data_IF_037071448658
#
_entry.id   IF_037071448658
#
_cell.length_a   1.000
_cell.length_b   1.000
_cell.length_c   1.000
_cell.angle_alpha   90.00
_cell.angle_beta   90.00
_cell.angle_gamma   90.00
#
_symmetry.space_group_name_H-M   'P 1'
#
loop_
_entity.id
_entity.type
_entity.pdbx_description
1 polymer ?
#
# COMPACT_ATOMS: atom_id res chain seq x y z
N UNK A 1 2.77 -0.42 -7.89
CA UNK A 1 3.49 0.67 -5.98
C UNK A 1 4.63 0.15 -6.34
N UNK A 2 5.98 1.19 -5.87
CA UNK A 2 7.19 0.94 -5.57
C UNK A 2 8.05 0.96 -7.01
N UNK A 3 8.55 -0.46 -7.00
CA UNK A 3 9.62 -0.51 -8.30
C UNK A 3 8.64 -1.98 -8.85
N UNK A 4 7.29 -2.05 -8.56
CA UNK A 4 6.32 -2.79 -9.54
C UNK A 4 6.58 -2.98 -10.82
N UNK A 5 7.04 -3.73 -11.83
CA UNK A 5 7.53 -3.07 -13.27
C UNK A 5 5.96 -3.95 -14.35
N UNK A 6 5.62 -3.42 -14.91
CA UNK A 6 4.57 -3.28 -16.18
C UNK A 6 5.63 -4.22 -17.34
N UNK A 7 6.19 -4.01 -17.73
CA UNK A 7 6.81 -4.82 -19.29
C UNK A 7 7.38 -6.04 -18.54
N UNK A 8 7.07 -6.63 -19.14
CA UNK A 8 7.09 -8.17 -19.22
C UNK A 8 6.01 -9.04 -18.61
N UNK A 9 5.49 -8.46 -18.51
CA UNK A 9 4.15 -9.16 -17.01
C UNK A 9 2.61 -8.44 -17.57
N UNK A 10 2.73 -7.67 -18.46
CA UNK A 10 1.73 -7.01 -19.55
C UNK A 10 0.16 -7.51 -19.51
N UNK A 11 0.33 -9.26 -19.68
CA UNK A 11 -0.73 -9.70 -19.47
C UNK A 11 -1.49 -10.00 -18.11
N UNK A 12 -0.67 -9.71 -16.82
CA UNK A 12 -1.02 -10.28 -15.96
C UNK A 12 -1.46 -8.72 -15.23
N UNK A 13 -0.37 -7.78 -15.35
CA UNK A 13 -0.44 -6.57 -14.58
C UNK A 13 -1.20 -5.42 -15.29
N UNK A 14 -1.31 -5.80 -16.55
CA UNK A 14 -1.58 -4.42 -17.32
C UNK A 14 -0.52 -3.43 -17.79
N UNK A 15 -0.88 -2.67 -19.11
CA UNK A 15 0.37 -1.90 -19.70
C UNK A 15 0.32 -0.27 -19.18
N UNK A 16 -0.49 -0.25 -18.58
CA UNK A 16 -0.95 1.17 -18.03
C UNK A 16 -0.28 1.46 -16.90
N UNK A 17 0.18 2.63 -16.05
CA UNK A 17 0.54 3.10 -15.06
C UNK A 17 0.32 4.68 -14.94
N UNK A 18 -0.82 4.98 -14.32
CA UNK A 18 -1.69 6.38 -14.17
C UNK A 18 -0.58 6.83 -12.76
N UNK A 19 -0.58 6.43 -11.93
CA UNK A 19 -0.09 7.25 -10.47
C UNK A 19 0.39 5.67 -9.71
N UNK A 20 1.20 6.33 -9.72
CA UNK A 20 2.66 5.71 -8.75
C UNK A 20 3.40 5.65 -7.03
N UNK A 21 2.71 5.20 -6.36
CA UNK A 21 3.47 5.67 -5.06
C UNK A 21 4.17 4.67 -4.39
N UNK A 22 5.66 5.49 -3.54
CA UNK A 22 6.43 4.79 -3.71
C UNK A 22 7.05 5.35 -2.38
N UNK A 23 7.49 4.37 -1.43
CA UNK A 23 8.25 4.42 -0.15
C UNK A 23 9.50 4.88 -0.83
N UNK A 24 10.16 5.77 0.16
CA UNK A 24 11.50 5.98 0.41
C UNK A 24 12.58 5.10 0.43
N UNK A 25 12.28 4.07 0.85
CA UNK A 25 13.18 2.96 1.02
C UNK A 25 13.27 1.94 -0.83
N UNK A 26 12.65 2.24 -1.86
CA UNK A 26 12.37 2.24 -3.05
C UNK A 26 13.26 3.08 -3.91
N UNK A 27 13.88 4.56 -3.61
CA UNK A 27 14.08 5.03 -4.26
C UNK A 27 15.22 4.82 -5.00
N UNK A 28 16.16 3.92 -4.70
CA UNK A 28 17.46 3.22 -5.14
C UNK A 28 17.27 2.28 -6.54
N UNK A 29 16.07 1.28 -5.94
CA UNK A 29 16.14 0.38 -7.37
C UNK A 29 15.07 0.87 -8.44
N UNK A 30 14.29 2.25 -8.12
CA UNK A 30 13.36 3.24 -8.75
C UNK A 30 14.39 3.86 -9.93
N UNK A 31 15.80 4.54 -9.15
CA UNK A 31 16.62 5.32 -9.99
C UNK A 31 17.60 4.41 -11.22
N UNK A 32 17.95 2.97 -10.34
CA UNK A 32 18.31 2.18 -11.16
C UNK A 32 17.28 1.86 -12.56
N UNK A 33 16.40 1.93 -12.45
CA UNK A 33 15.37 0.81 -13.18
C UNK A 33 14.53 2.10 -13.86
N UNK A 34 15.26 3.35 -14.13
CA UNK A 34 14.85 4.37 -14.03
C UNK A 34 14.00 4.27 -15.99
N UNK A 35 14.21 3.81 -16.72
CA UNK A 35 13.92 3.91 -17.83
C UNK A 35 12.80 3.14 -18.10
N UNK A 36 12.36 2.12 -17.24
CA UNK A 36 11.20 1.28 -17.21
C UNK A 36 10.27 1.91 -16.17
N UNK A 37 10.89 2.62 -15.20
CA UNK A 37 9.71 3.09 -13.92
C UNK A 37 8.91 4.38 -14.28
N UNK A 38 10.30 5.16 -15.08
CA UNK A 38 9.81 6.39 -14.81
C UNK A 38 9.84 6.91 -16.49
N UNK A 39 10.82 7.05 -17.65
CA UNK A 39 10.57 7.40 -18.78
C UNK A 39 9.59 6.76 -19.39
N UNK A 40 8.99 5.28 -19.17
CA UNK A 40 8.26 4.81 -19.91
C UNK A 40 6.39 5.13 -19.36
N UNK A 41 6.82 5.68 -18.58
CA UNK A 41 5.28 5.80 -18.06
C UNK A 41 5.18 7.12 -18.21
N UNK A 42 4.96 7.73 -19.86
CA UNK A 42 4.64 8.69 -19.88
C UNK A 42 3.41 9.53 -19.14
N UNK A 43 3.11 10.73 -18.68
CA UNK A 43 1.95 11.27 -17.88
C UNK A 43 1.88 10.85 -16.78
N UNK A 44 2.41 9.67 -16.35
CA UNK A 44 1.79 9.23 -14.80
C UNK A 44 2.79 9.76 -13.76
N UNK A 45 1.73 9.99 -12.59
CA UNK A 45 2.04 10.43 -11.32
C UNK A 45 2.93 9.92 -10.24
N UNK A 46 3.22 10.39 -9.82
CA UNK A 46 4.72 9.62 -8.65
C UNK A 46 4.57 10.54 -7.53
N UNK A 47 4.06 9.78 -6.19
CA UNK A 47 3.85 10.42 -4.99
C UNK A 47 4.93 9.49 -4.53
N UNK A 48 6.27 10.23 -3.97
CA UNK A 48 6.95 9.79 -2.54
C UNK A 48 6.11 9.52 -1.18
N UNK A 49 6.54 9.03 -0.60
CA UNK A 49 6.07 8.64 1.34
C UNK A 49 7.45 8.27 1.78
N UNK A 50 8.04 8.67 2.87
CA UNK A 50 9.05 8.67 4.03
C UNK A 50 8.54 9.48 5.17
N UNK A 51 9.79 8.71 6.17
CA UNK A 51 9.82 9.01 7.69
C UNK A 51 10.26 11.02 7.23
N UNK A 52 10.24 11.65 8.05
CA UNK A 52 10.41 13.25 8.09
C UNK A 52 12.43 13.51 7.74
N UNK A 53 13.04 12.56 8.31
CA UNK A 53 14.18 12.86 8.16
C UNK A 53 15.22 12.31 6.98
N UNK A 54 14.30 11.56 6.24
CA UNK A 54 14.33 11.21 4.36
C UNK A 54 13.98 12.48 3.67
N UNK A 55 12.68 13.33 4.11
CA UNK A 55 11.99 13.96 3.12
C UNK A 55 12.53 15.60 3.38
N UNK A 56 13.06 15.91 4.07
CA UNK A 56 13.60 17.57 4.49
C UNK A 56 13.94 18.01 3.83
N UNK A 57 13.67 19.23 3.84
CA UNK A 57 14.24 20.37 2.82
C UNK A 57 15.64 21.40 2.56
N UNK A 58 15.70 20.93 4.23
CA UNK A 58 17.00 21.82 4.70
C UNK A 58 18.17 21.31 3.96
N UNK A 59 18.36 20.51 2.63
CA UNK A 59 19.37 19.45 2.50
C UNK A 59 20.08 18.49 2.96
N UNK A 60 19.38 18.35 4.49
CA UNK A 60 19.37 16.72 4.89
C UNK A 60 18.64 15.91 4.61
N UNK A 61 17.92 16.08 3.62
CA UNK A 61 16.91 14.65 3.23
C UNK A 61 17.49 14.34 2.44
N UNK A 62 18.03 13.18 2.22
CA UNK A 62 18.31 12.22 1.44
C UNK A 62 17.12 12.11 0.25
N UNK A 63 15.92 12.18 0.61
CA UNK A 63 15.39 11.43 -0.68
C UNK A 63 14.43 12.32 -1.52
N UNK A 64 14.65 13.79 -0.39
CA UNK A 64 13.97 15.12 -0.84
C UNK A 64 15.58 15.35 -2.05
N UNK A 65 16.81 15.59 -1.56
CA UNK A 65 17.51 16.25 -2.53
C UNK A 65 17.44 15.23 -3.98
N UNK A 66 17.62 13.80 -3.52
CA UNK A 66 17.47 12.65 -5.23
C UNK A 66 16.03 13.05 -5.57
N UNK A 67 14.59 13.47 -5.27
CA UNK A 67 13.61 13.93 -5.97
C UNK A 67 13.70 15.26 -6.58
N UNK A 68 14.67 16.31 -6.13
CA UNK A 68 14.92 17.42 -6.79
C UNK A 68 15.73 17.30 -7.56
N UNK A 69 16.80 16.60 -7.87
CA UNK A 69 17.95 16.19 -8.75
C UNK A 69 16.86 15.61 -10.07
N UNK A 70 15.93 14.86 -9.47
CA UNK A 70 15.33 14.51 -10.56
C UNK A 70 14.52 15.08 -11.18
N UNK A 71 13.99 16.00 -10.94
CA UNK A 71 13.12 16.96 -11.26
C UNK A 71 14.10 18.23 -12.81
N UNK A 72 15.00 18.06 -12.11
CA UNK A 72 15.67 18.96 -12.84
C UNK A 72 16.35 18.26 -14.31
N UNK A 73 16.39 16.57 -14.11
CA UNK A 73 16.83 15.65 -14.79
C UNK A 73 15.39 15.94 -16.17
N UNK A 74 14.68 15.26 -15.84
CA UNK A 74 13.09 14.88 -15.81
C UNK A 74 12.29 15.52 -15.93
N UNK A 75 12.41 16.91 -16.25
CA UNK A 75 11.31 18.33 -15.83
C UNK A 75 9.80 18.18 -16.17
N UNK A 76 9.58 16.95 -17.13
CA UNK A 76 7.99 16.30 -17.23
C UNK A 76 7.71 15.96 -16.26
N UNK A 77 8.25 14.89 -15.09
CA UNK A 77 8.06 14.10 -14.68
C UNK A 77 7.02 14.51 -13.48
N UNK A 78 5.81 14.47 -13.04
CA UNK A 78 4.43 14.51 -12.10
C UNK A 78 5.29 13.77 -10.73
N UNK A 79 6.19 14.99 -10.10
CA UNK A 79 6.74 13.95 -8.41
C UNK A 79 6.26 14.82 -7.71
N UNK A 80 6.11 14.41 -6.57
CA UNK A 80 4.64 14.99 -5.21
C UNK A 80 5.47 14.55 -4.29
N UNK A 81 5.73 14.38 -2.95
CA UNK A 81 5.86 13.89 -1.64
C UNK A 81 4.36 14.49 -1.10
N UNK A 82 4.33 13.56 -0.10
CA UNK A 82 3.45 13.37 1.15
C UNK A 82 3.59 14.42 2.18
N UNK A 83 3.12 15.29 2.18
CA UNK A 83 3.67 16.02 3.22
C UNK A 83 3.18 15.79 5.02
N UNK A 84 4.34 16.36 5.82
CA UNK A 84 4.35 15.78 7.01
C UNK A 84 3.21 15.75 7.70
N UNK A 85 2.18 17.04 7.16
CA UNK A 85 0.81 16.56 8.40
C UNK A 85 -0.07 15.83 7.65
N UNK A 86 0.30 15.90 6.21
CA UNK A 86 -0.82 14.28 5.44
C UNK A 86 -0.19 13.15 5.98
N UNK A 87 1.11 12.82 6.50
CA UNK A 87 1.55 11.64 7.16
C UNK A 87 1.29 11.10 8.47
N UNK A 88 1.01 12.18 9.20
CA UNK A 88 -0.21 12.60 10.45
C UNK A 88 -1.43 12.08 10.04
N UNK A 89 -1.96 12.72 9.73
CA UNK A 89 -3.29 12.32 9.34
C UNK A 89 -3.24 10.72 8.46
N UNK A 90 -2.33 9.83 8.08
CA UNK A 90 -2.81 8.93 7.58
C UNK A 90 -2.08 8.00 9.26
N UNK A 91 -1.58 8.42 10.07
CA UNK A 91 -0.93 7.51 10.91
C UNK A 91 -2.08 7.83 12.30
N UNK A 92 -3.03 8.99 11.81
CA UNK A 92 -4.27 9.10 13.06
C UNK A 92 -5.38 8.05 12.41
N UNK A 93 -5.74 8.27 11.10
CA UNK A 93 -6.48 7.05 10.41
C UNK A 93 -5.91 5.70 10.70
N UNK A 94 -4.57 5.32 11.04
CA UNK A 94 -4.43 3.76 10.93
C UNK A 94 -4.87 3.52 12.66
N UNK A 95 -4.56 4.81 13.22
CA UNK A 95 -4.89 3.94 14.83
C UNK A 95 -6.37 4.29 14.88
N UNK A 96 -7.23 5.10 14.40
CA UNK A 96 -8.63 4.78 14.66
C UNK A 96 -9.42 3.78 13.92
N UNK A 97 -9.00 3.67 12.65
CA UNK A 97 -8.98 1.91 12.35
C UNK A 97 -9.46 0.48 13.05
N UNK A 98 -7.85 0.42 13.81
CA UNK A 98 -7.33 -0.55 14.40
C UNK A 98 -7.18 -0.25 16.00
N UNK A 99 -7.83 0.81 16.57
CA UNK A 99 -7.59 1.26 18.07
C UNK A 99 -5.69 0.86 18.31
N UNK A 100 -4.72 0.90 17.48
CA UNK A 100 -3.59 0.57 17.54
C UNK A 100 -2.83 1.68 17.32
N UNK A 101 -1.93 2.04 17.79
CA UNK A 101 -0.86 3.37 17.31
C UNK A 101 0.49 2.81 17.03
N UNK A 102 0.71 3.48 15.83
CA UNK A 102 1.48 2.48 14.69
C UNK A 102 2.84 3.22 15.70
N UNK A 103 3.54 4.41 15.84
CA UNK A 103 4.46 4.82 16.79
C UNK A 103 4.65 3.64 18.15
N UNK A 104 3.71 3.81 18.88
CA UNK A 104 3.97 2.78 20.36
C UNK A 104 3.82 1.51 19.95
N UNK A 105 3.08 0.99 18.71
CA UNK A 105 3.62 -0.26 18.14
C UNK A 105 5.20 -0.67 17.29
N UNK A 106 5.61 0.37 16.77
CA UNK A 106 7.05 0.46 16.39
C UNK A 106 6.63 0.07 15.04
N UNK A 107 5.46 0.11 14.35
CA UNK A 107 5.75 0.22 13.03
C UNK A 107 6.06 0.71 11.68
N UNK A 108 5.59 0.54 10.94
CA UNK A 108 5.51 1.08 9.36
C UNK A 108 4.24 0.78 9.02
N UNK A 109 3.45 1.81 8.08
CA UNK A 109 2.36 1.91 7.75
C UNK A 109 2.93 1.12 5.90
N UNK A 110 2.43 0.19 5.32
CA UNK A 110 2.46 0.09 4.02
C UNK A 110 2.47 0.72 2.87
N UNK A 111 3.16 0.76 2.10
CA UNK A 111 2.84 1.22 0.53
C UNK A 111 1.56 0.96 0.11
N UNK A 112 0.84 -0.06 0.18
CA UNK A 112 -0.44 -0.27 0.56
C UNK A 112 -1.67 0.03 0.97
N UNK A 113 -0.91 0.78 2.19
CA UNK A 113 -2.10 1.58 3.20
C UNK A 113 -1.98 2.83 2.74
N UNK A 114 -0.97 3.43 1.97
CA UNK A 114 -0.51 4.57 1.75
C UNK A 114 -1.72 4.93 0.36
N UNK A 115 -1.42 3.94 -0.59
CA UNK A 115 -2.02 3.78 -1.81
C UNK A 115 -4.20 3.39 -1.49
N UNK A 116 -4.24 2.72 -0.92
CA UNK A 116 -5.40 2.84 -0.78
C UNK A 116 -5.88 3.78 0.08
N UNK A 117 -5.38 4.48 0.35
CA UNK A 117 -6.00 5.99 1.58
C UNK A 117 -6.14 7.09 0.23
N UNK A 118 -5.26 7.70 -0.44
CA UNK A 118 -5.20 7.60 -1.70
C UNK A 118 -6.13 7.54 -2.75
N UNK A 119 -6.56 6.32 -2.74
CA UNK A 119 -7.48 6.07 -3.34
C UNK A 119 -8.72 6.08 -2.83
N UNK A 120 -9.16 6.36 -1.63
CA UNK A 120 -10.11 6.57 -1.20
C UNK A 120 -10.60 8.10 -1.55
N UNK A 121 -9.49 8.74 -1.49
CA UNK A 121 -9.38 10.72 -1.84
C UNK A 121 -9.66 11.00 -3.25
N UNK A 122 -9.36 9.59 -4.12
CA UNK A 122 -9.21 10.08 -5.66
C UNK A 122 -10.39 9.58 -6.62
N UNK A 123 -10.78 8.39 -5.89
CA UNK A 123 -11.74 7.44 -6.80
C UNK A 123 -13.00 7.15 -6.31
N UNK A 124 -14.43 7.06 -6.86
CA UNK A 124 -15.55 6.90 -6.76
C UNK A 124 -15.97 5.23 -6.37
N UNK A 125 -14.71 4.53 -7.56
CA UNK A 125 -14.59 3.14 -7.27
C UNK A 125 -13.34 2.47 -7.41
N UNK A 126 -13.09 1.24 -6.73
CA UNK A 126 -11.78 1.14 -6.19
C UNK A 126 -11.67 -0.25 -6.71
N UNK A 127 -11.10 -0.72 -7.86
CA UNK A 127 -10.97 -2.18 -7.95
C UNK A 127 -9.22 -2.20 -7.86
N UNK A 128 -9.23 -3.84 -6.63
CA UNK A 128 -7.68 -4.14 -6.03
C UNK A 128 -7.78 -5.42 -7.06
N UNK A 129 -6.82 -5.71 -6.79
CA UNK A 129 -5.96 -6.73 -7.41
C UNK A 129 -5.18 -7.39 -6.82
N UNK A 130 -4.52 -8.42 -7.08
CA UNK A 130 -3.24 -8.75 -6.34
C UNK A 130 -3.28 -9.00 -4.63
N UNK A 131 -4.42 -8.79 -4.42
CA UNK A 131 -4.47 -9.05 -2.77
C UNK A 131 -5.72 -10.06 -2.12
N UNK A 132 -5.26 -10.82 -1.16
CA UNK A 132 -5.58 -12.01 -0.78
C UNK A 132 -6.49 -11.09 0.90
N UNK A 133 -7.33 -12.20 0.94
CA UNK A 133 -8.02 -11.66 2.29
C UNK A 133 -7.08 -11.89 3.42
N UNK A 134 -7.17 -11.16 4.40
CA UNK A 134 -7.29 -11.34 5.53
C UNK A 134 -6.23 -12.15 6.49
N UNK A 135 -7.21 -12.88 6.19
CA UNK A 135 -7.57 -14.91 6.63
C UNK A 135 -6.57 -15.60 5.81
N UNK A 136 -6.35 -15.50 5.10
CA UNK A 136 -5.68 -16.54 3.89
C UNK A 136 -4.69 -17.25 3.93
N UNK A 137 -3.71 -16.53 4.67
CA UNK A 137 -2.77 -17.64 5.49
C UNK A 137 -2.60 -18.71 6.38
N UNK A 138 -3.82 -18.45 6.87
CA UNK A 138 -4.65 -19.12 8.10
C UNK A 138 -5.06 -20.71 7.59
N UNK A 139 -5.45 -20.62 5.97
CA UNK A 139 -5.97 -22.11 5.81
C UNK A 139 -4.86 -22.50 5.03
N UNK A 140 -4.29 -23.72 6.12
CA UNK A 140 -3.59 -24.98 5.82
C UNK A 140 -2.98 -25.15 4.18
N UNK A 141 -4.04 -25.12 3.63
CA UNK A 141 -4.07 -25.52 1.91
C UNK A 141 -4.11 -24.39 1.26
N UNK A 142 -3.91 -23.00 1.41
CA UNK A 142 -3.40 -22.00 0.88
C UNK A 142 -2.41 -22.79 -0.17
N UNK A 143 -1.94 -21.94 -1.61
CA UNK A 143 -1.39 -21.93 -2.48
C UNK A 143 -0.17 -20.46 -2.17
N UNK A 144 1.12 -22.03 -2.40
CA UNK A 144 2.38 -20.93 -1.29
C UNK A 144 2.50 -20.24 -2.90
N UNK A 145 2.69 -18.85 -3.06
CA UNK A 145 3.43 -17.95 -4.26
C UNK A 145 4.18 -17.27 -3.86
N UNK A 146 5.13 -16.79 -4.45
CA UNK A 146 5.95 -15.60 -4.36
C UNK A 146 5.55 -14.22 -3.83
N UNK A 147 5.88 -13.35 -2.64
CA UNK A 147 5.11 -12.58 -2.27
C UNK A 147 5.33 -11.23 -3.39
N UNK A 148 5.97 -11.33 -4.48
CA UNK A 148 5.94 -9.78 -5.51
C UNK A 148 5.82 -11.31 -6.66
N UNK A 149 4.78 -10.39 -7.90
CA UNK A 149 5.10 -11.48 -8.65
C UNK A 149 6.61 -11.40 -10.09
N UNK A 150 7.14 -10.05 -9.68
CA UNK A 150 7.76 -9.61 -10.29
C UNK A 150 9.35 -10.44 -9.88
N UNK A 151 9.19 -11.06 -8.75
CA UNK A 151 10.41 -11.71 -7.74
C UNK A 151 10.15 -13.51 -7.75
N UNK A 152 10.15 -14.07 -9.02
CA UNK A 152 9.83 -15.69 -8.56
C UNK A 152 10.68 -16.50 -7.33
N UNK A 153 11.89 -15.87 -7.51
CA UNK A 153 12.48 -16.43 -6.55
C UNK A 153 12.73 -15.61 -5.19
N UNK A 154 11.83 -15.13 -5.51
CA UNK A 154 11.31 -13.96 -3.77
C UNK A 154 10.64 -14.72 -2.35
N UNK A 155 10.65 -14.48 -1.32
CA UNK A 155 10.11 -15.03 -0.24
C UNK A 155 8.84 -15.29 -0.46
N UNK A 156 8.35 -16.36 0.26
CA UNK A 156 6.78 -16.89 -0.06
C UNK A 156 5.72 -15.52 0.61
N UNK A 157 4.72 -15.67 -0.09
CA UNK A 157 3.79 -14.36 0.60
C UNK A 157 3.09 -14.52 1.36
N UNK A 158 2.56 -15.96 2.07
CA UNK A 158 2.29 -15.61 4.11
C UNK A 158 3.19 -15.33 4.67
N UNK A 159 4.58 -16.34 4.14
CA UNK A 159 5.72 -15.51 5.39
C UNK A 159 5.79 -14.35 5.56
N UNK A 160 5.90 -13.51 4.69
CA UNK A 160 6.23 -12.52 4.26
C UNK A 160 5.04 -11.77 5.15
N UNK A 161 3.80 -11.78 5.30
CA UNK A 161 2.49 -11.67 6.17
C UNK A 161 3.03 -12.08 7.14
N UNK A 162 3.36 -12.72 7.24
CA UNK A 162 2.92 -13.38 9.16
C UNK A 162 4.72 -12.65 9.74
N UNK A 163 5.59 -12.75 9.28
CA UNK A 163 6.66 -12.43 9.59
C UNK A 163 7.05 -10.95 10.30
N UNK A 164 6.18 -9.90 9.20
CA UNK A 164 6.05 -8.25 9.27
C UNK A 164 4.79 -8.35 10.44
N UNK A 165 3.81 -8.79 10.43
CA UNK A 165 2.93 -9.06 11.06
C UNK A 165 3.01 -9.05 12.43
N UNK A 166 3.90 -10.06 12.97
CA UNK A 166 4.43 -10.42 14.76
C UNK A 166 5.47 -9.63 14.48
N UNK A 167 6.54 -8.98 13.84
CA UNK A 167 7.53 -7.99 14.35
C UNK A 167 7.41 -7.27 14.87
N UNK A 168 8.66 -7.05 15.93
CA UNK A 168 8.81 -6.30 16.88
C UNK A 168 9.77 -5.27 17.27
N UNK A 169 10.59 -5.69 16.09
CA UNK A 169 12.36 -4.73 16.08
C UNK A 169 12.27 -4.66 14.49
N UNK A 170 12.96 -3.30 14.30
CA UNK A 170 12.85 -3.12 12.65
C UNK A 170 12.01 -2.41 12.18
N UNK A 171 11.80 -2.90 10.11
CA UNK A 171 10.58 -1.92 9.87
C UNK A 171 9.59 -3.12 9.35
N UNK A 172 9.36 -3.25 10.20
CA UNK A 172 7.53 -4.06 9.52
C UNK A 172 6.38 -3.52 9.64
N UNK A 173 5.61 -4.26 9.24
CA UNK A 173 4.35 -4.10 8.65
C UNK A 173 3.61 -4.80 9.07
N UNK A 174 1.79 -4.10 9.28
CA UNK A 174 1.19 -4.72 10.04
C UNK A 174 -0.08 -5.42 8.84
N UNK A 175 0.48 -5.68 7.50
CA UNK A 175 0.00 -6.31 6.40
C UNK A 175 -1.37 -6.95 6.33
N UNK A 176 -1.69 -7.86 7.79
CA UNK A 176 -2.94 -8.42 8.20
C UNK A 176 -3.29 -7.58 8.65
N UNK A 177 -3.41 -6.69 9.96
CA UNK A 177 -4.55 -5.97 10.06
C UNK A 177 -4.47 -4.71 9.29
N UNK A 178 -4.07 -4.16 8.21
CA UNK A 178 -4.41 -3.33 7.38
C UNK A 178 -5.33 -3.81 6.02
N UNK A 179 -5.23 -5.26 5.56
CA UNK A 179 -5.94 -5.83 5.02
C UNK A 179 -7.29 -6.06 5.88
N UNK A 180 -7.41 -6.41 7.06
CA UNK A 180 -8.80 -6.00 7.78
C UNK A 180 -9.03 -4.66 7.65
N UNK A 181 -8.79 -3.58 7.99
CA UNK A 181 -9.30 -2.04 7.65
C UNK A 181 -9.77 -2.36 5.98
N UNK A 182 -8.95 -2.72 5.01
CA UNK A 182 -9.89 -2.74 3.73
C UNK A 182 -10.53 -3.65 3.41
N UNK A 183 -11.02 -4.93 4.14
CA UNK A 183 -12.12 -5.54 4.41
C UNK A 183 -13.19 -4.58 4.85
N UNK A 184 -13.26 -3.99 5.74
CA UNK A 184 -14.22 -3.02 6.63
C UNK A 184 -14.19 -1.50 5.66
N UNK A 185 -13.64 -1.28 5.18
CA UNK A 185 -13.72 -0.39 3.95
C UNK A 185 -14.57 -0.88 2.82
N UNK A 186 -14.61 -1.80 2.38
CA UNK A 186 -15.08 -2.48 1.38
C UNK A 186 -16.57 -2.75 1.95
N UNK A 187 -16.51 -2.63 3.20
CA UNK A 187 -18.41 -3.03 3.40
C UNK A 187 -19.20 -1.55 3.45
N UNK A 188 -18.34 -0.37 3.12
CA UNK A 188 -19.03 0.97 3.12
C UNK A 188 -18.60 1.68 1.85
N UNK A 189 -17.53 1.27 1.45
CA UNK A 189 -16.90 2.03 0.22
C UNK A 189 -17.22 1.41 -1.30
N UNK A 190 -17.53 1.38 -2.53
CA UNK A 190 -17.10 1.06 -3.39
C UNK A 190 -16.31 0.54 -3.82
N UNK A 191 -15.54 -0.84 -2.98
CA UNK A 191 -14.24 -1.47 -3.03
C UNK A 191 -14.67 -2.83 -3.66
N UNK A 192 -13.62 -3.02 -4.60
CA UNK A 192 -13.72 -4.99 -5.23
C UNK A 192 -12.80 -5.57 -4.97
N UNK A 193 -12.46 -7.01 -4.92
CA UNK A 193 -11.06 -7.36 -5.07
C UNK A 193 -10.91 -8.31 -6.35
N UNK A 194 -9.99 -8.52 -6.96
CA UNK A 194 -10.05 -9.26 -8.02
C UNK A 194 -8.58 -10.32 -7.72
N UNK A 195 -8.49 -11.66 -8.89
CA UNK A 195 -7.38 -12.03 -8.42
C UNK A 195 -6.54 -12.07 -7.04
N UNK A 196 -7.07 -12.76 -5.75
CA UNK A 196 -8.23 -13.54 -5.47
C UNK A 196 -9.44 -12.69 -5.92
N UNK A 197 -10.69 -13.46 -6.27
CA UNK A 197 -11.91 -12.45 -6.03
C UNK A 197 -12.27 -12.40 -4.72
N UNK A 198 -12.78 -12.17 -3.58
CA UNK A 198 -13.47 -12.24 -2.10
C UNK A 198 -14.07 -11.18 -2.02
N UNK A 199 -15.01 -11.51 -1.08
CA UNK A 199 -15.97 -9.51 -0.49
C UNK A 199 -15.63 -10.14 1.03
N UNK A 200 -15.94 -9.05 1.40
CA UNK A 200 -16.18 -9.08 3.07
C UNK A 200 -17.46 -9.59 3.42
N UNK A 201 -18.01 -10.33 4.46
CA UNK A 201 -19.06 -10.85 4.56
C UNK A 201 -20.12 -9.40 5.10
N UNK A 202 -21.27 -9.32 4.84
CA UNK A 202 -21.55 -8.20 5.24
C UNK A 202 -22.15 -8.10 7.05
N UNK A 203 -21.75 -6.85 7.79
CA UNK A 203 -22.52 -7.09 8.69
C UNK A 203 -23.60 -7.65 9.17
N UNK A 204 -23.83 -8.53 9.85
CA UNK A 204 -24.99 -8.84 10.69
C UNK A 204 -25.30 -7.99 11.64
N UNK A 205 -26.89 -7.94 10.86
CA UNK A 205 -27.72 -6.79 11.92
C UNK A 205 -28.45 -7.66 12.66
N UNK A 206 -27.48 -7.89 14.47
CA UNK A 206 -28.57 -8.46 15.12
C UNK A 206 -30.05 -6.97 15.39
N UNK A 207 -30.88 -7.48 15.28
CA UNK A 207 -32.16 -6.90 15.95
C UNK A 207 -32.39 -7.26 16.82
N UNK A 208 -32.11 -6.43 17.75
CA UNK A 208 -32.87 -7.01 18.95
C UNK A 208 -33.99 -7.25 19.17
N UNK A 209 -34.63 -8.81 19.28
CA UNK A 209 -35.52 -8.99 19.61
C UNK A 209 -36.37 -8.07 20.89
N UNK A 210 -37.19 -7.33 20.26
CA UNK A 210 -38.53 -6.83 21.44
C UNK A 210 -39.16 -7.33 21.71
N UNK A 211 -38.75 -8.17 23.16
CA UNK A 211 -39.83 -9.29 23.98
C UNK A 211 -41.08 -8.25 24.43
N UNK A 212 -42.24 -8.79 23.67
CA UNK A 212 -43.61 -7.87 23.90
C UNK A 212 -43.63 -8.67 25.33
N UNK A 213 -43.65 -7.65 26.60
CA UNK A 213 -43.96 -8.06 27.53
C UNK A 213 -45.77 -8.07 27.41
N UNK A 214 -46.22 -9.76 27.50
CA UNK A 214 -47.59 -9.94 28.08
C UNK A 214 -47.98 -9.72 29.71
#
# INVERSE_FOLDING_TARGET
MNDAPTRGYGQDVGNKTSLRVIAHSSIQRILRNRNELLNMSHGAVFIFWGPSSYMRRDGKGLVYNNLQLMNQILPQLKAYMISRHKMLQFDDLFKRETGKDRKISNTWLSTGWFTMTIALELCDRINVYGMVPPDFCRDPNHLSVPYHYYEPLGPDECTMYISHERGRKGSHHRFITEKRVFENWARTFNIHFFQPDWKPEPLTVNHPEIKAAV
#
